data_IF_921410462915
#
_entry.id   IF_921410462915
#
_cell.length_a   1.000
_cell.length_b   1.000
_cell.length_c   1.000
_cell.angle_alpha   90.00
_cell.angle_beta   90.00
_cell.angle_gamma   90.00
#
_symmetry.space_group_name_H-M   'P 1'
#
loop_
_entity.id
_entity.type
_entity.pdbx_description
1 polymer ?
#
# COMPACT_ATOMS: atom_id res chain seq x y z
N UNK A 1 15.98 -7.38 8.81
CA UNK A 1 14.88 -6.42 8.63
C UNK A 1 14.03 -6.59 7.06
N UNK A 2 12.68 -7.02 7.13
CA UNK A 2 11.99 -7.79 5.96
C UNK A 2 11.55 -6.71 4.60
N UNK A 3 12.46 -6.85 3.90
CA UNK A 3 12.36 -5.70 2.55
C UNK A 3 11.21 -6.46 2.24
N UNK A 4 9.91 -6.35 2.38
CA UNK A 4 8.72 -6.50 1.56
C UNK A 4 8.51 -6.47 0.51
N UNK A 5 8.39 -6.65 -0.86
CA UNK A 5 7.86 -6.17 -2.16
C UNK A 5 7.08 -7.11 -2.50
N UNK A 6 5.66 -5.98 -3.07
CA UNK A 6 4.24 -6.01 -3.34
C UNK A 6 4.14 -5.60 -4.46
N UNK A 7 3.96 -6.59 -5.68
CA UNK A 7 3.19 -6.07 -7.05
C UNK A 7 1.77 -5.71 -7.13
N UNK A 8 1.84 -4.49 -7.56
CA UNK A 8 0.35 -3.62 -7.13
C UNK A 8 -0.28 -3.45 -8.77
N UNK A 9 -1.43 -2.96 -8.31
CA UNK A 9 -2.03 -2.46 -10.09
C UNK A 9 -2.32 -0.69 -9.11
N UNK A 10 -1.99 -0.12 -10.08
CA UNK A 10 -3.30 1.15 -9.74
C UNK A 10 -5.08 1.20 -10.10
N UNK A 11 -5.39 1.17 -9.27
CA UNK A 11 -6.87 1.35 -8.84
C UNK A 11 -7.69 2.76 -8.95
N UNK A 12 -8.37 2.52 -9.62
CA UNK A 12 -9.61 4.24 -9.94
C UNK A 12 -10.72 4.05 -10.18
N UNK A 13 -11.36 4.81 -9.28
CA UNK A 13 -13.01 5.16 -8.66
C UNK A 13 -13.84 5.30 -9.84
N UNK A 14 -13.25 6.28 -10.93
CA UNK A 14 -14.03 6.84 -12.54
C UNK A 14 -14.37 7.99 -12.05
N UNK A 15 -14.25 8.85 -10.51
CA UNK A 15 -14.65 10.02 -10.83
C UNK A 15 -13.34 11.27 -9.49
N UNK A 16 -12.53 10.98 -10.01
CA UNK A 16 -10.72 11.22 -9.63
C UNK A 16 -10.50 10.99 -8.78
N UNK A 17 -10.59 9.72 -7.60
CA UNK A 17 -9.43 9.28 -6.84
C UNK A 17 -9.21 8.09 -7.50
N UNK A 18 -7.98 8.09 -7.15
CA UNK A 18 -6.82 7.02 -7.54
C UNK A 18 -6.14 6.45 -6.48
N UNK A 19 -5.82 5.27 -7.05
CA UNK A 19 -5.24 4.33 -5.61
C UNK A 19 -4.08 3.42 -5.86
N UNK A 20 -3.66 2.35 -4.71
CA UNK A 20 -2.54 1.30 -5.45
C UNK A 20 -3.45 0.34 -4.53
N UNK A 21 -3.78 -0.96 -5.54
CA UNK A 21 -4.38 -2.02 -5.00
C UNK A 21 -3.03 -3.06 -4.82
N UNK A 22 -2.77 -3.61 -4.09
CA UNK A 22 -1.95 -5.01 -3.79
C UNK A 22 -2.46 -6.06 -4.46
N UNK A 23 -2.16 -6.35 -5.52
CA UNK A 23 -2.40 -8.24 -5.99
C UNK A 23 -2.51 -9.56 -5.43
N UNK A 24 -3.32 -9.85 -5.29
CA UNK A 24 -3.32 -11.20 -4.58
C UNK A 24 -2.26 -12.36 -4.50
N UNK A 25 -1.52 -12.32 -5.69
CA UNK A 25 -0.39 -13.53 -6.27
C UNK A 25 1.16 -12.97 -5.88
N UNK A 26 1.10 -12.11 -4.62
CA UNK A 26 2.03 -12.01 -4.04
C UNK A 26 2.68 -12.79 -3.19
N UNK A 27 3.98 -13.34 -3.34
CA UNK A 27 4.40 -14.05 -2.47
C UNK A 27 5.72 -13.57 -1.98
N UNK A 28 5.92 -13.65 -0.38
CA UNK A 28 4.67 -14.52 0.34
C UNK A 28 3.02 -13.80 0.71
N UNK A 29 2.58 -14.52 0.99
CA UNK A 29 0.90 -14.08 0.72
C UNK A 29 1.03 -13.19 1.66
N UNK A 30 -0.07 -11.97 1.83
CA UNK A 30 -0.09 -10.74 2.31
C UNK A 30 -0.37 -10.88 3.71
N UNK A 31 -1.14 -12.41 3.97
CA UNK A 31 -1.72 -12.75 5.37
C UNK A 31 -0.45 -13.23 6.71
N UNK A 32 0.91 -13.71 5.92
CA UNK A 32 1.72 -14.66 6.63
C UNK A 32 2.86 -12.79 6.90
N UNK A 33 2.72 -12.02 6.39
CA UNK A 33 3.71 -10.67 6.41
C UNK A 33 3.13 -9.77 7.64
N UNK A 34 1.73 -9.78 7.77
CA UNK A 34 0.86 -8.59 8.89
C UNK A 34 0.04 -9.45 9.35
N UNK A 35 0.16 -10.45 10.00
CA UNK A 35 -0.94 -11.81 10.72
C UNK A 35 -1.63 -10.61 11.90
N UNK A 36 -0.58 -9.83 12.63
CA UNK A 36 -1.79 -8.81 13.54
C UNK A 36 -1.29 -7.24 13.61
N UNK A 37 0.08 -7.10 12.70
CA UNK A 37 0.97 -6.31 13.11
C UNK A 37 0.72 -4.81 12.21
N UNK A 38 0.59 -3.46 12.88
CA UNK A 38 0.86 -2.25 12.82
C UNK A 38 -0.12 -1.51 11.93
N UNK A 39 -0.44 -0.48 12.59
CA UNK A 39 -1.94 0.50 12.35
C UNK A 39 -0.97 1.36 11.17
N UNK A 40 0.23 1.56 11.05
CA UNK A 40 1.60 2.63 10.19
C UNK A 40 2.33 1.37 9.35
N UNK A 41 2.10 1.85 8.22
CA UNK A 41 3.26 1.15 7.35
C UNK A 41 3.71 2.27 6.60
N UNK A 42 5.49 2.15 6.07
CA UNK A 42 5.91 3.02 5.33
C UNK A 42 5.85 2.38 3.83
N UNK A 43 5.46 3.34 3.18
CA UNK A 43 5.32 2.54 1.71
C UNK A 43 6.09 3.24 0.90
N UNK A 44 7.37 2.48 0.23
CA UNK A 44 8.15 3.66 -1.14
C UNK A 44 7.65 3.12 -2.34
N UNK A 45 7.39 4.01 -3.00
CA UNK A 45 6.81 4.10 -4.13
C UNK A 45 7.39 5.11 -4.94
N UNK A 46 8.21 4.24 -5.58
CA UNK A 46 10.00 4.97 -6.50
C UNK A 46 10.53 5.59 -5.56
N UNK A 47 10.78 6.60 -5.69
CA UNK A 47 11.42 7.66 -4.65
C UNK A 47 10.58 8.60 -3.50
N UNK A 48 9.87 8.06 -3.26
CA UNK A 48 9.06 8.73 -2.33
C UNK A 48 8.46 7.60 -0.95
N UNK A 49 8.66 8.35 -0.32
CA UNK A 49 7.87 7.54 1.15
C UNK A 49 6.89 7.94 1.50
N UNK A 50 5.75 7.05 2.05
CA UNK A 50 4.36 7.51 2.44
C UNK A 50 4.03 6.71 3.58
N UNK A 51 4.11 7.28 4.46
CA UNK A 51 3.31 6.67 5.64
C UNK A 51 1.89 6.74 5.95
N UNK A 52 1.65 5.09 5.83
CA UNK A 52 -0.29 5.37 5.78
C UNK A 52 -0.05 4.56 6.62
N UNK A 53 -1.44 4.76 7.63
CA UNK A 53 -2.55 3.77 8.54
C UNK A 53 -2.81 2.67 7.95
N UNK A 54 -2.80 1.64 8.19
CA UNK A 54 -3.52 0.21 7.24
C UNK A 54 -4.42 -0.40 8.38
N UNK A 55 -5.67 -0.57 8.20
CA UNK A 55 -6.38 -0.89 9.32
C UNK A 55 -6.33 -2.80 9.21
N UNK A 56 -7.08 -3.38 9.61
CA UNK A 56 -6.90 -5.12 10.03
C UNK A 56 -7.55 -5.72 8.39
N UNK A 57 -8.70 -5.00 8.34
CA UNK A 57 -9.67 -5.20 6.92
C UNK A 57 -9.20 -4.71 5.33
N UNK A 58 -7.64 -4.03 5.63
CA UNK A 58 -6.34 -3.96 4.56
C UNK A 58 -6.06 -5.13 4.03
N UNK A 59 -5.84 -6.25 5.20
CA UNK A 59 -4.72 -7.45 5.11
C UNK A 59 -5.79 -8.52 4.88
N UNK A 60 -7.35 -8.44 4.90
CA UNK A 60 -8.17 -9.71 5.12
C UNK A 60 -9.01 -9.12 3.70
N UNK A 61 -9.49 -8.40 3.44
CA UNK A 61 -10.65 -8.15 2.90
C UNK A 61 -10.10 -6.96 1.25
N UNK A 62 -9.86 -5.71 2.01
CA UNK A 62 -9.65 -4.50 1.01
C UNK A 62 -8.16 -4.15 0.96
N UNK A 63 -7.73 -4.58 -0.39
CA UNK A 63 -6.44 -4.48 -0.43
C UNK A 63 -6.07 -3.39 -1.05
N UNK A 64 -6.48 -2.38 -1.09
CA UNK A 64 -6.17 -0.80 -1.67
C UNK A 64 -5.84 0.14 -0.61
N UNK A 65 -4.78 0.51 -0.97
CA UNK A 65 -4.46 2.15 -0.07
C UNK A 65 -5.05 3.03 -1.20
N UNK A 66 -5.77 3.95 -0.28
CA UNK A 66 -6.54 5.24 -0.33
C UNK A 66 -5.57 6.35 -0.02
N UNK A 67 -4.65 6.90 -0.57
CA UNK A 67 -3.70 8.12 0.09
C UNK A 67 -4.56 9.30 -0.81
N UNK A 68 -4.39 10.51 -0.24
CA UNK A 68 -4.23 11.63 -1.34
C UNK A 68 -2.96 12.04 -2.36
N UNK A 69 -2.06 11.62 -1.45
CA UNK A 69 -0.68 12.02 -1.77
C UNK A 69 -0.07 10.65 -3.05
N UNK A 70 -0.68 9.32 -2.41
CA UNK A 70 -0.67 8.80 -3.56
C UNK A 70 -1.90 9.11 -4.90
N UNK A 71 -3.16 9.45 -4.94
CA UNK A 71 -3.88 10.22 -6.24
C UNK A 71 -2.63 11.23 -6.78
N UNK A 72 -2.51 12.00 -6.20
CA UNK A 72 -1.46 13.22 -6.84
C UNK A 72 -0.27 12.66 -7.28
N UNK A 73 0.82 11.44 -6.47
CA UNK A 73 1.56 10.98 -7.24
C UNK A 73 1.31 10.20 -8.80
N UNK A 74 0.17 9.52 -8.59
CA UNK A 74 -0.73 8.67 -9.49
C UNK A 74 -0.82 9.39 -10.91
N UNK A 75 -1.20 10.76 -10.59
CA UNK A 75 -1.41 11.29 -11.45
C UNK A 75 -0.54 12.39 -12.04
N UNK A 76 0.56 12.47 -11.33
CA UNK A 76 2.22 13.60 -11.67
C UNK A 76 3.20 12.43 -12.91
N UNK A 77 2.90 10.92 -12.36
CA UNK A 77 3.56 9.92 -12.67
C UNK A 77 2.47 9.27 -14.43
N UNK A 78 1.32 9.66 -14.68
CA UNK A 78 0.40 9.68 -15.65
C UNK A 78 -0.24 8.30 -16.27
N UNK A 79 0.10 7.81 -14.58
CA UNK A 79 -0.08 6.01 -14.19
C UNK A 79 -1.37 5.71 -14.16
N UNK A 80 -2.14 4.86 -15.13
CA UNK A 80 -2.95 3.72 -15.79
C UNK A 80 -3.23 2.46 -14.60
N UNK A 81 -4.57 2.60 -14.59
CA UNK A 81 -4.78 0.98 -13.82
C UNK A 81 -4.37 -0.56 -14.26
N UNK A 82 -3.89 -0.38 -15.94
CA UNK A 82 -3.06 -1.30 -16.60
C UNK A 82 -1.59 -1.45 -15.98
N UNK A 83 -1.05 -0.89 -15.56
CA UNK A 83 0.21 -0.17 -14.69
C UNK A 83 0.36 -1.33 -13.80
N UNK A 84 1.69 -1.94 -13.68
CA UNK A 84 2.28 -2.43 -12.84
C UNK A 84 3.37 -1.72 -11.67
N UNK A 85 2.68 -2.05 -10.32
CA UNK A 85 4.18 -1.11 -9.48
C UNK A 85 4.74 -1.81 -8.37
N UNK A 86 5.79 -1.74 -8.07
CA UNK A 86 6.17 -2.21 -6.81
C UNK A 86 5.96 -1.45 -6.16
N UNK A 87 5.48 -1.84 -4.81
CA UNK A 87 5.33 -1.39 -3.49
C UNK A 87 6.34 -2.25 -2.60
N UNK A 88 7.06 -1.62 -1.82
CA UNK A 88 7.56 -1.35 -1.00
C UNK A 88 8.02 -1.12 0.80
N UNK A 89 7.59 -2.62 1.25
CA UNK A 89 7.23 -2.46 2.85
C UNK A 89 8.36 -1.73 3.48
N UNK A 90 8.80 -0.74 4.19
CA UNK A 90 10.18 -0.74 4.71
C UNK A 90 9.99 -1.15 6.23
N UNK A 91 9.00 -0.72 6.84
CA UNK A 91 8.79 -1.13 8.23
C UNK A 91 7.36 -0.96 8.69
N UNK A 92 6.54 -2.78 8.78
CA UNK A 92 5.77 -2.34 9.95
C UNK A 92 6.01 -1.78 11.50
N UNK A 93 5.01 -0.69 11.43
CA UNK A 93 5.54 0.05 13.02
C UNK A 93 4.73 -0.51 14.09
N UNK A 94 4.72 -1.24 14.98
CA UNK A 94 3.94 -1.21 16.02
C UNK A 94 3.64 0.10 16.64
N UNK A 95 2.08 0.29 16.22
CA UNK A 95 1.04 1.54 17.15
C UNK A 95 1.49 1.81 18.89
N UNK A 96 2.47 2.65 18.68
CA UNK A 96 2.62 2.93 20.30
C UNK A 96 1.28 3.38 21.28
N UNK A 97 0.26 2.75 21.72
CA UNK A 97 -0.31 3.62 21.94
C UNK A 97 0.30 4.73 22.97
N UNK A 98 -0.05 6.34 22.62
CA UNK A 98 -0.08 7.22 23.81
C UNK A 98 -1.23 6.85 24.93
N UNK A 99 -0.44 6.03 26.41
CA UNK A 99 -1.25 6.49 27.24
C UNK A 99 -1.38 7.81 27.71
#
# INVERSE_FOLDING_TARGET
MANVKFICSIWDNGKGYKGIRVLKRNNPPLKEYFPDAGKVIEIKVNDKSVKKSLQQSFWRKCKEIRHEEISIWIEKNSLKTKDRIILQVLEPRKSYRLK
#
